data_IF_666518724778
#
_entry.id   IF_666518724778
#
_cell.length_a   1.000
_cell.length_b   1.000
_cell.length_c   1.000
_cell.angle_alpha   90.00
_cell.angle_beta   90.00
_cell.angle_gamma   90.00
#
_symmetry.space_group_name_H-M   'P 1'
#
loop_
_entity.id
_entity.type
_entity.pdbx_description
1 polymer ?
#
# COMPACT_ATOMS: atom_id res chain seq x y z
N UNK A 1 -19.16 -56.17 -41.89
CA UNK A 1 -19.37 -55.00 -42.46
C UNK A 1 -19.66 -54.00 -40.80
N UNK A 2 -21.03 -54.82 -40.37
CA UNK A 2 -21.88 -53.65 -39.77
C UNK A 2 -21.52 -53.12 -38.21
N UNK A 3 -20.29 -54.52 -37.57
CA UNK A 3 -19.85 -54.36 -36.33
C UNK A 3 -18.95 -53.22 -35.81
N UNK A 4 -18.14 -52.57 -37.18
CA UNK A 4 -17.00 -51.92 -37.45
C UNK A 4 -17.76 -50.42 -37.17
N UNK A 5 -18.71 -50.25 -37.49
CA UNK A 5 -19.37 -49.05 -37.55
C UNK A 5 -19.95 -48.48 -36.60
N UNK A 6 -20.88 -49.60 -35.72
CA UNK A 6 -20.95 -49.13 -34.09
C UNK A 6 -20.11 -48.80 -33.37
N UNK A 7 -18.98 -49.41 -33.45
CA UNK A 7 -17.71 -49.28 -32.50
C UNK A 7 -17.24 -47.76 -32.79
N UNK A 8 -16.84 -47.40 -34.16
CA UNK A 8 -16.41 -46.18 -34.50
C UNK A 8 -17.70 -45.12 -33.78
N UNK A 9 -18.95 -45.43 -34.08
CA UNK A 9 -19.75 -44.41 -33.76
C UNK A 9 -19.49 -44.29 -31.43
N UNK A 10 -19.44 -45.03 -30.78
CA UNK A 10 -19.92 -45.15 -29.69
C UNK A 10 -17.94 -44.68 -29.12
N UNK A 11 -17.02 -44.44 -29.87
CA UNK A 11 -16.05 -43.55 -30.23
C UNK A 11 -16.26 -41.86 -29.97
N UNK A 12 -16.54 -42.06 -31.22
CA UNK A 12 -16.91 -40.41 -31.44
C UNK A 12 -17.79 -40.27 -30.75
N UNK A 13 -18.90 -40.63 -29.80
CA UNK A 13 -19.50 -40.26 -29.26
C UNK A 13 -18.43 -40.01 -27.72
N UNK A 14 -17.88 -40.77 -27.54
CA UNK A 14 -16.81 -40.95 -26.09
C UNK A 14 -16.04 -39.34 -26.49
N UNK A 15 -15.03 -39.61 -27.20
CA UNK A 15 -13.88 -38.45 -27.91
C UNK A 15 -14.64 -36.87 -27.71
N UNK A 16 -16.50 -37.10 -27.78
CA UNK A 16 -17.15 -35.59 -27.96
C UNK A 16 -17.47 -35.10 -26.47
N UNK A 17 -18.08 -36.09 -25.85
CA UNK A 17 -18.23 -35.77 -24.33
C UNK A 17 -16.75 -35.81 -23.09
N UNK A 18 -15.52 -35.70 -24.05
CA UNK A 18 -14.46 -35.69 -22.93
C UNK A 18 -13.85 -34.21 -23.63
N UNK A 19 -14.02 -34.15 -25.09
CA UNK A 19 -13.72 -33.00 -25.78
C UNK A 19 -14.48 -31.26 -24.75
N UNK A 20 -15.86 -32.13 -24.66
CA UNK A 20 -17.15 -30.99 -23.93
C UNK A 20 -16.78 -31.20 -22.79
N UNK A 21 -16.51 -31.67 -21.67
CA UNK A 21 -15.83 -31.61 -20.66
C UNK A 21 -14.67 -30.59 -20.10
N UNK A 22 -13.55 -31.03 -20.98
CA UNK A 22 -12.38 -29.99 -21.14
C UNK A 22 -12.44 -28.70 -21.84
N UNK A 23 -13.38 -28.27 -22.75
CA UNK A 23 -14.21 -27.01 -22.94
C UNK A 23 -14.62 -26.35 -21.92
N UNK A 24 -14.97 -26.93 -21.65
CA UNK A 24 -15.97 -26.88 -20.29
C UNK A 24 -15.02 -25.99 -19.12
N UNK A 25 -14.06 -26.99 -18.45
CA UNK A 25 -13.18 -26.43 -17.18
C UNK A 25 -12.33 -25.39 -18.41
N UNK A 26 -11.93 -25.63 -19.30
CA UNK A 26 -11.17 -23.89 -20.04
C UNK A 26 -12.01 -22.62 -19.71
N UNK A 27 -13.21 -22.63 -20.10
CA UNK A 27 -14.22 -21.75 -20.10
C UNK A 27 -14.30 -21.13 -18.59
N UNK A 28 -14.27 -21.64 -17.74
CA UNK A 28 -14.50 -21.77 -15.68
C UNK A 28 -12.79 -21.05 -15.45
N UNK A 29 -12.26 -21.72 -16.08
CA UNK A 29 -10.42 -21.13 -15.53
C UNK A 29 -9.99 -19.65 -16.50
N UNK A 30 -10.93 -19.81 -17.86
CA UNK A 30 -10.80 -18.55 -18.19
C UNK A 30 -11.70 -17.03 -17.59
N UNK A 31 -12.62 -17.48 -17.51
CA UNK A 31 -13.73 -16.36 -16.42
C UNK A 31 -13.05 -16.23 -15.40
N UNK A 32 -12.34 -17.30 -14.24
CA UNK A 32 -11.76 -17.25 -12.89
C UNK A 32 -10.19 -16.47 -13.41
N UNK A 33 -9.75 -16.30 -14.42
CA UNK A 33 -8.78 -15.67 -14.84
C UNK A 33 -8.98 -13.88 -14.97
N UNK A 34 -10.23 -14.23 -15.68
CA UNK A 34 -10.77 -12.70 -16.41
C UNK A 34 -10.89 -12.00 -14.90
N UNK A 35 -11.29 -12.54 -14.17
CA UNK A 35 -11.95 -11.72 -12.87
C UNK A 35 -10.85 -11.48 -11.98
N UNK A 36 -9.35 -12.36 -11.96
CA UNK A 36 -8.42 -11.90 -11.17
C UNK A 36 -7.66 -10.87 -11.77
N UNK A 37 -7.51 -10.76 -12.94
CA UNK A 37 -6.81 -10.05 -13.86
C UNK A 37 -7.65 -7.99 -13.80
N UNK A 38 -9.16 -8.11 -13.76
CA UNK A 38 -10.33 -7.37 -13.42
C UNK A 38 -10.05 -6.85 -12.15
N UNK A 39 -10.11 -7.58 -11.09
CA UNK A 39 -9.70 -7.25 -9.69
C UNK A 39 -8.18 -6.50 -9.79
N UNK A 40 -7.08 -7.80 -9.68
CA UNK A 40 -5.91 -7.00 -10.16
C UNK A 40 -5.49 -5.75 -10.59
N UNK A 41 -6.28 -5.20 -12.01
CA UNK A 41 -6.52 -4.13 -12.78
C UNK A 41 -6.53 -2.72 -11.90
N UNK A 42 -8.07 -3.13 -11.58
CA UNK A 42 -8.19 -1.96 -10.16
C UNK A 42 -7.56 -1.84 -8.95
N UNK A 43 -7.23 -2.46 -8.29
CA UNK A 43 -6.21 -2.41 -7.27
C UNK A 43 -4.39 -1.86 -7.82
N UNK A 44 -4.24 -2.51 -8.94
CA UNK A 44 -3.04 -1.66 -9.37
C UNK A 44 -3.41 0.24 -9.60
N UNK A 45 -4.15 0.05 -10.36
CA UNK A 45 -4.64 1.58 -10.72
C UNK A 45 -5.01 2.65 -9.55
N UNK A 46 -5.67 2.03 -8.41
CA UNK A 46 -6.02 2.57 -6.91
C UNK A 46 -4.49 2.87 -6.21
N UNK A 47 -3.61 1.87 -6.40
CA UNK A 47 -2.45 2.15 -6.13
C UNK A 47 -1.57 3.20 -6.23
N UNK A 48 -1.96 3.72 -7.66
CA UNK A 48 -1.02 4.16 -9.13
C UNK A 48 -1.62 5.81 -8.20
N UNK A 49 -2.99 5.91 -8.23
CA UNK A 49 -4.13 7.44 -8.04
C UNK A 49 -3.84 7.38 -6.58
N UNK A 50 -3.62 6.68 -5.80
CA UNK A 50 -3.00 6.78 -3.96
C UNK A 50 -1.66 7.14 -3.98
N UNK A 51 -0.74 8.48 -4.27
CA UNK A 51 0.35 8.86 -3.89
C UNK A 51 0.58 10.00 -3.14
N UNK A 52 1.90 9.97 -2.14
CA UNK A 52 1.93 10.54 -1.54
C UNK A 52 3.78 10.71 -1.15
N UNK A 53 4.44 11.77 -0.86
CA UNK A 53 5.48 12.32 -0.68
C UNK A 53 5.60 13.02 0.79
N UNK A 54 6.89 12.55 1.69
CA UNK A 54 7.14 13.31 2.49
C UNK A 54 7.74 14.65 2.30
N UNK A 55 7.32 15.88 2.84
CA UNK A 55 8.05 16.95 2.65
C UNK A 55 8.68 17.66 3.74
N UNK A 56 9.25 16.94 4.57
CA UNK A 56 9.62 16.98 5.79
C UNK A 56 10.93 17.42 5.46
N UNK A 57 12.36 18.37 6.24
CA UNK A 57 13.41 18.20 5.59
C UNK A 57 14.42 17.39 6.03
N UNK A 58 15.20 16.77 5.98
CA UNK A 58 16.02 15.29 6.23
C UNK A 58 17.16 16.38 7.01
N UNK A 59 17.67 17.55 6.36
CA UNK A 59 18.94 18.48 7.08
C UNK A 59 18.07 19.27 8.40
N UNK A 60 16.78 19.28 8.90
CA UNK A 60 16.06 19.76 10.34
C UNK A 60 16.11 18.65 11.04
N UNK A 61 16.56 17.96 11.57
CA UNK A 61 16.08 16.43 12.47
C UNK A 61 15.71 17.08 13.53
N UNK A 62 15.87 18.36 14.19
CA UNK A 62 15.19 19.11 15.33
C UNK A 62 13.81 19.05 14.88
N UNK A 63 13.26 19.41 13.73
CA UNK A 63 11.63 19.18 12.85
C UNK A 63 11.46 18.10 12.79
N UNK A 64 11.85 17.14 12.68
CA UNK A 64 10.96 15.28 12.67
C UNK A 64 11.78 14.32 14.10
N UNK A 65 12.03 14.72 14.92
CA UNK A 65 12.26 14.07 15.99
C UNK A 65 12.61 15.41 16.95
N UNK A 66 11.21 15.38 17.97
CA UNK A 66 11.92 16.27 19.51
C UNK A 66 13.02 15.64 20.26
N UNK A 67 13.89 16.75 20.52
CA UNK A 67 15.24 16.69 21.49
C UNK A 67 14.77 16.11 23.00
N UNK A 68 14.87 14.69 23.24
CA UNK A 68 14.87 14.51 24.76
C UNK A 68 13.33 13.53 25.01
N UNK A 69 12.20 14.09 23.87
CA UNK A 69 10.74 13.42 24.32
C UNK A 69 10.70 12.07 23.32
N UNK A 70 11.77 12.34 22.33
CA UNK A 70 11.59 11.06 21.32
C UNK A 70 10.21 11.64 20.30
N UNK A 71 9.52 12.23 20.23
CA UNK A 71 7.85 12.43 19.33
C UNK A 71 8.95 13.05 18.13
N UNK A 72 8.17 11.78 17.15
CA UNK A 72 8.57 12.10 15.58
C UNK A 72 7.06 13.00 15.27
N UNK A 73 7.29 13.96 14.47
CA UNK A 73 6.63 14.86 13.57
C UNK A 73 6.69 14.68 12.22
N UNK A 74 6.09 14.44 11.21
CA UNK A 74 6.20 14.38 9.74
C UNK A 74 5.33 15.38 8.66
N UNK A 75 5.58 16.32 8.01
CA UNK A 75 5.08 16.17 6.89
C UNK A 75 4.46 15.74 5.50
N UNK A 76 3.64 15.18 5.63
CA UNK A 76 3.43 14.25 4.44
C UNK A 76 2.32 14.83 3.32
N UNK A 77 2.41 14.88 2.24
CA UNK A 77 1.60 15.86 0.97
C UNK A 77 0.87 14.83 0.16
N UNK A 78 -0.31 14.60 0.17
CA UNK A 78 -0.60 13.83 -1.03
C UNK A 78 -0.69 14.84 -2.16
N UNK A 79 0.19 13.74 -3.45
CA UNK A 79 0.37 14.35 -4.32
C UNK A 79 -0.30 12.80 -5.70
N UNK A 80 -1.23 12.01 -4.84
CA UNK A 80 -1.65 10.98 -6.29
C UNK A 80 -3.36 12.18 -6.80
N UNK A 81 -3.89 11.59 -7.02
CA UNK A 81 -5.73 11.69 -7.34
C UNK A 81 -6.33 11.25 -6.71
N UNK A 82 -6.78 10.88 -5.82
CA UNK A 82 -7.63 10.06 -4.74
C UNK A 82 -7.35 10.79 -3.22
N UNK A 83 -8.40 11.23 -2.57
CA UNK A 83 -8.55 11.79 -1.43
C UNK A 83 -8.42 10.46 -0.06
N UNK A 84 -7.75 10.71 0.30
CA UNK A 84 -6.94 9.80 1.18
C UNK A 84 -7.61 10.10 3.36
N UNK A 85 -8.94 9.05 3.57
CA UNK A 85 -9.32 9.78 4.88
C UNK A 85 -8.28 9.94 6.21
N UNK A 86 -8.16 10.90 6.30
CA UNK A 86 -7.13 11.32 7.27
C UNK A 86 -7.43 11.04 9.34
N UNK A 87 -7.14 10.03 8.81
CA UNK A 87 -7.26 8.91 10.14
C UNK A 87 -6.48 7.78 10.25
N UNK A 88 -5.74 8.01 11.84
CA UNK A 88 -4.36 7.39 11.68
C UNK A 88 -4.96 5.79 11.79
N UNK A 89 -5.78 5.20 11.93
CA UNK A 89 -5.92 3.55 11.79
C UNK A 89 -5.97 3.76 10.14
N UNK A 90 -5.57 4.51 9.22
CA UNK A 90 -5.30 4.45 7.64
C UNK A 90 -3.83 3.94 7.20
N UNK A 91 -3.30 4.65 8.42
CA UNK A 91 -1.83 4.84 8.26
C UNK A 91 -0.96 4.07 9.15
N UNK A 92 -0.10 3.04 8.52
CA UNK A 92 1.33 2.87 8.87
C UNK A 92 2.50 3.62 9.05
N UNK A 93 3.26 3.43 10.30
CA UNK A 93 4.62 4.23 10.41
C UNK A 93 6.01 3.03 10.80
N UNK A 94 6.67 3.02 10.39
CA UNK A 94 7.70 2.41 10.87
C UNK A 94 8.69 3.46 11.12
N UNK A 95 9.29 3.29 12.60
CA UNK A 95 10.55 3.94 12.55
C UNK A 95 11.69 2.63 13.39
N UNK A 96 12.69 3.30 12.54
CA UNK A 96 13.95 2.42 12.80
C UNK A 96 13.75 0.65 13.08
N UNK A 97 12.78 0.30 12.37
CA UNK A 97 12.25 -1.17 12.06
C UNK A 97 11.15 -1.33 12.86
N UNK A 98 10.76 -0.21 13.97
CA UNK A 98 9.71 -0.72 14.80
C UNK A 98 7.99 0.24 14.41
N UNK A 99 7.02 -1.01 13.97
CA UNK A 99 5.86 -0.21 13.43
C UNK A 99 4.92 0.41 14.73
N UNK A 100 4.56 1.59 14.24
CA UNK A 100 4.52 2.22 15.23
C UNK A 100 2.50 2.60 14.48
N UNK A 101 1.50 3.58 14.70
CA UNK A 101 0.46 4.65 14.63
C UNK A 101 0.86 5.63 14.35
N UNK A 102 0.06 6.54 14.11
CA UNK A 102 -0.12 8.27 14.21
C UNK A 102 -1.05 8.16 15.57
N UNK A 103 -0.21 9.01 16.47
CA UNK A 103 -1.13 9.60 17.74
C UNK A 103 -2.42 10.86 17.24
N UNK A 104 -1.76 11.73 16.46
CA UNK A 104 -2.55 12.30 15.78
C UNK A 104 -2.10 12.71 14.40
N UNK A 105 -3.16 12.85 13.22
CA UNK A 105 -2.70 13.16 11.93
C UNK A 105 -3.63 14.57 11.77
N UNK A 106 -3.12 15.91 11.71
CA UNK A 106 -3.76 17.07 11.83
C UNK A 106 -3.62 17.63 10.16
N UNK A 107 -4.46 17.71 9.70
CA UNK A 107 -4.57 18.33 8.72
C UNK A 107 -4.17 20.03 8.49
N UNK A 108 -2.92 20.18 7.96
CA UNK A 108 -2.35 21.59 7.33
C UNK A 108 -3.18 22.45 6.36
N UNK A 109 -3.42 21.59 5.57
CA UNK A 109 -3.87 22.65 4.42
C UNK A 109 -5.23 21.26 3.80
N UNK A 110 -6.03 22.05 2.90
CA UNK A 110 -7.00 21.47 2.75
C UNK A 110 -8.54 21.94 2.99
N UNK A 111 -9.46 21.71 2.41
CA UNK A 111 -10.65 22.18 2.22
C UNK A 111 -11.92 21.25 3.08
N UNK A 112 -12.06 20.11 2.90
CA UNK A 112 -12.92 19.29 3.59
C UNK A 112 -12.67 18.74 4.87
N UNK A 113 -11.36 18.53 5.10
CA UNK A 113 -11.50 17.78 6.63
C UNK A 113 -10.93 16.54 5.99
N UNK A 114 -10.78 15.64 4.99
CA UNK A 114 -9.82 15.08 4.33
C UNK A 114 -8.37 15.14 3.89
N UNK A 115 -7.60 14.13 3.63
CA UNK A 115 -6.38 14.34 3.27
C UNK A 115 -6.63 14.29 1.19
N UNK A 116 -7.22 15.39 0.56
CA UNK A 116 -7.22 15.44 -0.80
C UNK A 116 -5.73 15.28 -1.54
N UNK A 117 -6.08 15.30 -2.53
CA UNK A 117 -5.23 15.58 -3.90
C UNK A 117 -4.68 17.20 -3.32
N UNK A 118 -3.11 17.45 -3.11
CA UNK A 118 -2.58 18.24 -2.76
C UNK A 118 -2.47 18.93 -1.62
N UNK A 119 -2.99 18.35 -0.56
CA UNK A 119 -3.18 18.84 0.97
C UNK A 119 -2.40 17.48 1.72
N UNK A 120 -2.02 18.94 2.58
CA UNK A 120 -0.75 17.73 3.52
C UNK A 120 -1.07 17.94 4.90
N UNK A 121 -0.71 16.90 6.01
CA UNK A 121 -0.71 16.40 6.82
C UNK A 121 0.17 16.31 7.65
N UNK A 122 0.38 16.74 8.56
CA UNK A 122 1.22 16.81 9.99
C UNK A 122 1.04 15.33 10.41
N UNK A 123 1.63 14.46 10.66
CA UNK A 123 1.42 13.42 11.28
C UNK A 123 2.51 13.15 12.63
N UNK A 124 1.89 12.99 13.78
CA UNK A 124 2.81 13.04 15.15
C UNK A 124 2.59 11.77 15.79
N UNK A 125 3.79 11.47 16.12
CA UNK A 125 4.10 9.87 16.69
C UNK A 125 4.75 10.56 18.11
N UNK A 126 4.25 9.63 19.22
CA UNK A 126 5.05 9.95 20.33
C UNK A 126 5.02 8.46 20.60
N UNK A 127 6.49 8.45 20.46
CA UNK A 127 7.50 6.51 20.89
C UNK A 127 8.14 7.37 22.01
N UNK A 128 8.10 6.69 22.96
CA UNK A 128 8.93 6.20 23.62
C UNK A 128 10.43 6.40 24.16
N UNK A 129 11.27 6.09 22.97
CA UNK A 129 12.59 6.06 22.53
C UNK A 129 13.09 6.88 22.50
N UNK A 130 14.63 7.04 22.53
CA UNK A 130 15.44 8.06 22.04
C UNK A 130 16.34 7.64 20.94
N UNK A 131 16.17 8.57 20.07
CA UNK A 131 17.14 8.16 18.71
C UNK A 131 18.50 9.03 18.85
N UNK A 132 19.27 7.98 18.37
CA UNK A 132 20.85 8.79 18.16
C UNK A 132 21.61 8.09 16.87
N UNK A 133 22.12 8.99 16.32
CA UNK A 133 22.76 8.75 14.84
C UNK A 133 21.12 8.19 13.46
N UNK A 134 21.69 7.62 12.67
CA UNK A 134 20.36 7.67 11.32
C UNK A 134 19.12 6.84 11.58
N UNK A 135 18.47 8.33 11.59
CA UNK A 135 16.74 7.50 12.03
C UNK A 135 15.83 7.52 11.00
N UNK A 136 15.74 6.16 10.35
CA UNK A 136 14.93 6.21 9.34
C UNK A 136 13.10 6.49 9.91
N UNK A 137 12.25 7.07 9.02
CA UNK A 137 11.17 6.82 9.42
C UNK A 137 10.45 6.76 8.19
N UNK A 138 9.78 5.48 7.97
CA UNK A 138 8.79 5.39 6.96
C UNK A 138 7.27 5.31 7.37
N UNK A 139 6.74 6.01 5.88
CA UNK A 139 5.13 5.88 6.14
C UNK A 139 4.79 5.38 5.16
N UNK A 140 3.47 4.55 5.70
CA UNK A 140 3.00 3.22 4.82
C UNK A 140 1.37 3.77 4.67
N UNK A 141 0.74 3.93 3.59
CA UNK A 141 -0.84 4.05 2.88
C UNK A 141 -0.84 2.95 2.37
N UNK A 142 -2.20 2.49 2.32
CA UNK A 142 -2.80 1.10 1.77
C UNK A 142 -1.44 0.61 1.30
N UNK A 143 -1.10 0.39 -0.15
CA UNK A 143 0.26 -0.42 -1.29
C UNK A 143 1.15 0.41 -1.33
N UNK A 144 1.21 1.99 -0.84
CA UNK A 144 2.28 2.80 -1.96
C UNK A 144 2.94 3.22 -0.29
N UNK A 145 4.37 3.84 0.05
CA UNK A 145 5.53 3.77 1.27
C UNK A 145 6.09 4.86 0.49
N UNK A 146 6.44 5.92 1.43
CA UNK A 146 7.65 6.73 1.68
C UNK A 146 8.33 6.82 2.69
N UNK A 147 9.66 7.49 2.46
CA UNK A 147 10.75 6.86 3.89
C UNK A 147 11.60 8.72 3.72
N UNK A 148 11.91 9.29 4.47
CA UNK A 148 12.81 10.10 5.25
C UNK A 148 13.84 9.57 6.18
N UNK A 149 15.53 9.59 5.71
CA UNK A 149 15.95 9.50 6.86
C UNK A 149 16.49 10.20 7.81
N UNK A 150 16.99 10.93 8.68
CA UNK A 150 17.27 12.02 9.10
C UNK A 150 18.83 11.64 10.37
N UNK A 151 19.45 12.52 10.75
CA UNK A 151 20.40 12.27 11.65
C UNK A 151 20.55 13.09 12.72
N UNK A 152 19.85 12.11 13.91
CA UNK A 152 19.33 12.86 15.36
C UNK A 152 21.31 12.99 16.09
N UNK A 153 21.73 13.67 17.03
CA UNK A 153 22.45 13.75 17.63
C UNK A 153 22.07 14.49 18.60
N UNK A 154 21.97 13.30 19.73
CA UNK A 154 21.44 13.71 21.19
C UNK A 154 22.56 14.75 22.04
N UNK A 155 23.90 14.86 21.59
CA UNK A 155 24.84 15.67 22.46
C UNK A 155 25.52 14.93 23.15
N UNK A 156 25.29 13.60 23.80
CA UNK A 156 25.37 13.42 24.79
C UNK A 156 27.21 12.61 24.93
N UNK A 157 27.86 13.65 23.64
CA UNK A 157 29.07 12.85 23.35
C UNK A 157 30.01 13.85 23.54
N UNK A 158 30.60 14.26 25.04
CA UNK A 158 31.69 15.17 25.38
C UNK A 158 31.68 14.75 26.91
#
# INVERSE_FOLDING_TARGET
MSSVSSTHLIMFIGSLLIATAVAGTVVVEVGSMSDAIEVRGSSVAEDIETDFVIISDESQSESIVEDGSGNVTLLVKNVGSTTIPAESGKIDVIVDGSHTIPDDVRLLSGGGGDWEPGAVVELTMETERSFDGDTTVVVIVGSNEDSITTYVDNGDGD
#
